data_IF_927033604437
#
_entry.id   IF_927033604437
#
_cell.length_a   1.000
_cell.length_b   1.000
_cell.length_c   1.000
_cell.angle_alpha   90.00
_cell.angle_beta   90.00
_cell.angle_gamma   90.00
#
_symmetry.space_group_name_H-M   'P 1'
#
loop_
_entity.id
_entity.type
_entity.pdbx_description
1 polymer ?
#
# COMPACT_ATOMS: atom_id res chain seq x y z
N UNK A 1 -16.84 16.04 -11.16
CA UNK A 1 -15.64 15.82 -10.56
C UNK A 1 -14.99 16.48 -10.06
N UNK A 2 -13.60 16.48 -9.33
CA UNK A 2 -12.78 17.41 -9.05
C UNK A 2 -11.96 18.01 -9.59
N UNK A 3 -11.79 19.73 -9.85
CA UNK A 3 -11.29 20.23 -10.52
C UNK A 3 -10.42 19.97 -11.26
N UNK A 4 -8.66 19.15 -10.47
CA UNK A 4 -8.02 18.47 -10.69
C UNK A 4 -7.76 17.25 -10.87
N UNK A 5 -8.85 16.45 -10.14
CA UNK A 5 -9.43 15.18 -10.83
C UNK A 5 -8.83 13.95 -9.00
N UNK A 6 -9.34 12.99 -9.57
CA UNK A 6 -9.26 12.18 -7.94
C UNK A 6 -8.38 11.90 -7.44
N UNK A 7 -7.35 11.79 -8.15
CA UNK A 7 -5.99 11.35 -7.26
C UNK A 7 -5.21 12.74 -6.35
N UNK A 8 -5.32 13.57 -7.44
CA UNK A 8 -5.11 15.09 -6.22
C UNK A 8 -5.52 15.38 -5.65
N UNK A 9 -6.84 15.30 -5.48
CA UNK A 9 -7.78 15.57 -4.50
C UNK A 9 -7.25 14.80 -3.13
N UNK A 10 -7.08 13.76 -3.71
CA UNK A 10 -7.40 12.50 -2.14
C UNK A 10 -5.56 12.63 -2.23
N UNK A 11 -4.50 12.97 -2.65
CA UNK A 11 -3.21 13.71 -1.91
C UNK A 11 -3.81 14.75 -1.18
N UNK A 12 -3.64 15.84 -1.70
CA UNK A 12 -4.18 17.08 -1.16
C UNK A 12 -5.26 16.84 0.59
N UNK A 13 -5.60 15.77 0.39
CA UNK A 13 -6.73 15.29 1.68
C UNK A 13 -5.48 14.56 2.15
N UNK A 14 -5.13 13.70 1.74
CA UNK A 14 -4.13 13.09 2.52
C UNK A 14 -2.99 13.84 3.36
N UNK A 15 -2.20 15.09 2.65
CA UNK A 15 -1.56 15.95 3.44
C UNK A 15 -2.05 16.78 3.94
N UNK A 16 -3.09 17.18 4.10
CA UNK A 16 -4.23 17.96 4.76
C UNK A 16 -4.58 17.33 5.96
N UNK A 17 -4.81 16.13 6.76
CA UNK A 17 -5.57 15.47 7.37
C UNK A 17 -4.58 14.76 8.08
N UNK A 18 -3.08 14.19 7.54
CA UNK A 18 -2.36 13.03 7.56
C UNK A 18 -3.13 11.65 7.90
N UNK A 19 -3.99 11.29 6.91
CA UNK A 19 -5.17 10.63 7.39
C UNK A 19 -4.18 9.13 7.27
N UNK A 20 -4.34 8.11 7.72
CA UNK A 20 -4.04 6.76 7.80
C UNK A 20 -4.35 5.68 7.68
N UNK A 21 -5.79 5.71 7.30
CA UNK A 21 -6.44 4.79 6.55
C UNK A 21 -6.05 3.77 5.05
N UNK A 22 -6.47 2.71 5.30
CA UNK A 22 -6.79 2.31 4.32
C UNK A 22 -7.94 2.59 2.90
N UNK A 23 -7.79 2.37 1.57
CA UNK A 23 -8.35 2.64 0.84
C UNK A 23 -8.76 1.45 0.07
N UNK A 24 -9.89 0.75 -0.15
CA UNK A 24 -10.31 -0.50 -0.68
C UNK A 24 -11.02 -0.33 -1.56
N UNK A 25 -11.04 -0.44 -3.30
CA UNK A 25 -11.87 0.09 -4.17
C UNK A 25 -12.18 -1.22 -4.94
N UNK A 26 -13.46 -1.16 -5.28
CA UNK A 26 -14.43 -2.30 -5.88
C UNK A 26 -14.86 -1.90 -6.92
N UNK A 27 -14.49 -2.13 -7.89
CA UNK A 27 -15.08 -1.76 -9.67
C UNK A 27 -16.40 -3.17 -10.07
N UNK A 28 -17.28 -2.62 -10.15
CA UNK A 28 -18.17 -3.54 -11.08
C UNK A 28 -18.45 -3.51 -12.19
N UNK A 29 -18.64 -4.62 -13.11
CA UNK A 29 -18.66 -4.50 -14.52
C UNK A 29 -17.76 -3.88 -15.37
N UNK A 30 -17.45 -4.08 -16.55
CA UNK A 30 -16.20 -3.53 -17.62
C UNK A 30 -16.01 -1.87 -17.95
N UNK A 31 -17.84 -1.25 -17.42
CA UNK A 31 -17.30 0.25 -18.05
C UNK A 31 -16.90 0.92 -16.17
N UNK A 32 -15.92 0.75 -16.25
CA UNK A 32 -15.31 1.48 -15.21
C UNK A 32 -14.01 2.03 -15.55
N UNK A 33 -12.88 2.72 -14.56
CA UNK A 33 -11.82 2.76 -14.47
C UNK A 33 -11.20 2.01 -13.59
N UNK A 34 -10.72 0.80 -13.97
CA UNK A 34 -9.70 0.10 -13.04
C UNK A 34 -8.75 0.35 -12.48
N UNK A 35 -7.85 1.40 -13.56
CA UNK A 35 -6.46 2.18 -12.80
C UNK A 35 -6.60 3.14 -12.04
N UNK A 36 -7.91 4.19 -12.33
CA UNK A 36 -7.77 4.94 -11.44
C UNK A 36 -8.41 4.36 -9.98
N UNK A 37 -9.53 3.40 -9.80
CA UNK A 37 -9.56 2.23 -8.73
C UNK A 37 -8.77 1.53 -8.10
N UNK A 38 -7.35 1.28 -8.89
CA UNK A 38 -5.79 0.84 -8.33
C UNK A 38 -5.11 2.12 -7.66
N UNK A 39 -5.42 2.61 -7.82
CA UNK A 39 -4.50 4.15 -8.00
C UNK A 39 -4.73 5.02 -6.80
N UNK A 40 -5.81 4.57 -6.68
CA UNK A 40 -7.11 5.29 -5.19
C UNK A 40 -6.79 4.59 -4.37
N UNK A 41 -6.79 3.01 -4.72
CA UNK A 41 -6.40 2.36 -3.42
C UNK A 41 -4.91 2.09 -2.98
N UNK A 42 -4.02 2.29 -3.62
CA UNK A 42 -2.76 2.54 -3.46
C UNK A 42 -1.91 3.51 -2.98
N UNK A 43 -2.72 4.94 -3.17
CA UNK A 43 -2.82 6.03 -2.49
C UNK A 43 -3.39 6.41 -0.97
N UNK A 44 -3.88 5.28 -0.93
CA UNK A 44 -4.36 4.73 0.63
C UNK A 44 -3.30 4.44 1.60
N UNK A 45 -3.67 3.95 2.36
CA UNK A 45 -2.37 3.48 3.50
C UNK A 45 -2.53 1.44 2.92
N UNK A 46 -1.87 1.25 1.55
CA UNK A 46 -1.95 -0.28 1.14
C UNK A 46 -2.98 -1.38 1.35
N UNK A 47 -4.26 0.05 0.98
CA UNK A 47 -5.41 -0.53 0.47
C UNK A 47 -5.38 -1.46 -0.71
N UNK A 48 -6.43 -2.36 -1.34
CA UNK A 48 -6.70 -3.45 -2.50
C UNK A 48 -7.57 -2.85 -3.45
N UNK A 49 -7.43 -2.95 -4.66
CA UNK A 49 -8.58 -3.14 -5.46
C UNK A 49 -9.18 -4.49 -5.81
N UNK A 50 -10.46 -4.39 -6.10
CA UNK A 50 -11.00 -5.49 -6.16
C UNK A 50 -11.64 -5.84 -7.55
N UNK A 51 -11.63 -6.47 -8.56
CA UNK A 51 -12.23 -6.43 -9.78
C UNK A 51 -13.44 -7.38 -9.57
N UNK A 52 -14.73 -7.05 -9.93
CA UNK A 52 -16.18 -7.62 -9.95
C UNK A 52 -17.15 -8.01 -11.06
N UNK A 53 -16.83 -8.79 -12.01
CA UNK A 53 -17.26 -9.12 -13.55
C UNK A 53 -18.63 -9.12 -14.04
N UNK A 54 -19.11 -9.60 -12.63
CA UNK A 54 -20.44 -10.01 -12.66
C UNK A 54 -21.37 -10.21 -11.16
N UNK A 55 -22.86 -10.19 -11.36
CA UNK A 55 -23.29 -9.95 -10.06
C UNK A 55 -23.42 -11.30 -9.13
N UNK A 56 -22.95 -12.29 -9.63
CA UNK A 56 -22.27 -13.76 -9.15
C UNK A 56 -21.26 -13.91 -7.76
N UNK A 57 -19.92 -12.68 -8.53
CA UNK A 57 -18.91 -12.90 -7.88
C UNK A 57 -18.93 -11.65 -6.69
N UNK A 58 -20.47 -10.61 -6.58
CA UNK A 58 -20.06 -9.76 -5.66
C UNK A 58 -20.40 -10.62 -4.42
N UNK A 59 -21.21 -11.13 -3.73
CA UNK A 59 -21.23 -12.12 -2.41
C UNK A 59 -19.81 -12.47 -2.36
N UNK A 60 -19.30 -13.39 -2.77
CA UNK A 60 -17.88 -13.83 -2.78
C UNK A 60 -16.53 -13.09 -2.49
N UNK A 61 -16.64 -11.50 -3.29
CA UNK A 61 -16.13 -10.46 -2.97
C UNK A 61 -15.92 -9.82 -1.76
N UNK A 62 -17.01 -9.29 -1.76
CA UNK A 62 -17.49 -8.82 0.12
C UNK A 62 -17.21 -9.60 1.17
N UNK A 63 -17.65 -10.85 0.73
CA UNK A 63 -17.37 -11.98 2.02
C UNK A 63 -15.57 -12.19 2.19
N UNK A 64 -15.04 -12.39 1.22
CA UNK A 64 -13.34 -11.96 1.46
C UNK A 64 -13.05 -10.85 1.70
N UNK A 65 -13.20 -9.55 1.61
CA UNK A 65 -13.22 -8.41 1.87
C UNK A 65 -13.44 -8.36 3.63
N UNK A 66 -14.21 -8.54 4.08
CA UNK A 66 -15.10 -8.33 5.34
C UNK A 66 -14.71 -9.44 6.24
N UNK A 67 -14.07 -10.62 5.51
CA UNK A 67 -13.39 -11.58 6.59
C UNK A 67 -11.64 -11.00 6.37
N UNK A 68 -11.30 -10.38 5.67
CA UNK A 68 -9.81 -9.57 5.93
C UNK A 68 -9.89 -8.83 6.89
N UNK A 69 -10.64 -8.09 6.50
CA UNK A 69 -11.00 -6.96 7.69
C UNK A 69 -11.03 -7.54 9.05
N UNK A 70 -12.38 -8.23 9.42
CA UNK A 70 -12.35 -9.29 10.45
C UNK A 70 -11.26 -9.68 11.11
N UNK A 71 -10.03 -10.23 10.36
CA UNK A 71 -8.83 -11.05 10.45
C UNK A 71 -7.66 -9.84 10.65
N UNK A 72 -7.95 -8.98 10.43
CA UNK A 72 -6.82 -7.51 10.74
C UNK A 72 -6.27 -8.04 12.19
N UNK A 73 -4.81 -8.30 11.94
CA UNK A 73 -4.52 -8.29 13.66
C UNK A 73 -3.45 -6.94 13.73
N UNK A 74 -2.92 -6.54 12.35
CA UNK A 74 -2.14 -4.96 13.14
C UNK A 74 -2.87 -3.62 11.69
N UNK A 75 -2.67 -2.53 11.99
CA UNK A 75 -3.10 -1.56 10.47
C UNK A 75 -1.69 -1.10 11.10
N UNK A 76 -1.66 -0.40 9.63
CA UNK A 76 -0.81 1.24 9.24
C UNK A 76 0.58 0.43 9.74
N UNK A 77 1.04 -0.63 9.66
CA UNK A 77 2.52 -1.32 9.87
C UNK A 77 3.55 -0.23 9.23
N UNK A 78 4.48 0.13 9.74
CA UNK A 78 5.42 0.19 9.38
C UNK A 78 7.16 -0.59 10.13
N UNK A 79 7.61 -0.60 8.89
CA UNK A 79 8.87 -1.07 9.51
C UNK A 79 10.60 -0.21 8.87
N UNK A 80 10.75 0.09 9.95
CA UNK A 80 11.77 0.77 10.19
C UNK A 80 13.12 0.12 10.10
N UNK A 81 14.33 0.11 8.99
CA UNK A 81 15.71 -0.38 9.26
C UNK A 81 16.48 1.25 9.14
N UNK A 82 17.74 0.67 9.95
CA UNK A 82 18.26 2.00 10.17
C UNK A 82 19.64 1.00 9.95
N UNK A 83 20.84 1.77 9.49
CA UNK A 83 22.37 1.40 9.03
C UNK A 83 22.21 0.51 7.71
N UNK A 84 21.59 1.08 6.76
CA UNK A 84 21.52 0.07 5.79
C UNK A 84 21.65 2.18 4.69
N UNK A 85 22.58 2.37 3.78
CA UNK A 85 22.94 3.07 2.60
C UNK A 85 21.97 2.43 1.66
N UNK A 86 20.00 2.23 1.50
CA UNK A 86 19.87 1.38 0.09
C UNK A 86 20.77 2.45 -1.35
N UNK A 87 21.38 2.20 -1.96
CA UNK A 87 21.18 2.37 -3.47
C UNK A 87 19.67 2.62 -3.46
N UNK A 88 18.88 3.65 -3.56
CA UNK A 88 17.74 3.76 -3.90
C UNK A 88 17.94 4.39 -5.85
N UNK A 89 18.67 3.43 -6.33
CA UNK A 89 18.34 3.95 -7.69
C UNK A 89 16.65 3.63 -7.86
N UNK A 90 16.24 4.48 -8.59
CA UNK A 90 14.73 4.16 -9.10
C UNK A 90 14.67 2.89 -9.90
N UNK A 91 15.43 2.18 -10.11
CA UNK A 91 15.54 0.39 -10.67
C UNK A 91 15.55 -0.77 -9.71
N UNK A 92 15.53 0.30 -8.38
CA UNK A 92 16.17 -1.09 -7.68
C UNK A 92 14.55 -1.64 -6.95
N UNK A 93 14.04 -2.67 -7.32
CA UNK A 93 12.75 -3.08 -7.18
C UNK A 93 12.75 -3.71 -6.07
N UNK A 94 12.48 -3.23 -4.99
CA UNK A 94 12.32 -4.08 -3.94
C UNK A 94 10.93 -4.85 -4.27
N UNK A 95 11.01 -6.11 -4.15
CA UNK A 95 9.63 -7.25 -4.37
C UNK A 95 9.06 -7.17 -3.12
N UNK A 96 7.98 -6.87 -3.27
CA UNK A 96 7.14 -6.84 -2.40
C UNK A 96 5.61 -7.80 -3.08
N UNK A 97 5.22 -8.30 -2.18
CA UNK A 97 3.74 -9.57 -2.71
C UNK A 97 2.47 -8.27 -2.31
N UNK A 98 2.62 -6.93 -2.24
CA UNK A 98 2.04 -6.05 -1.81
C UNK A 98 2.71 -4.77 -2.21
N UNK A 99 1.40 -3.42 -2.34
CA UNK A 99 1.88 -2.41 -2.14
C UNK A 99 2.68 -1.70 -0.88
N UNK A 100 3.59 -1.32 -1.09
CA UNK A 100 4.72 -0.74 -0.05
C UNK A 100 4.88 0.67 -0.44
N UNK A 101 4.60 1.98 0.60
CA UNK A 101 5.41 3.16 0.15
C UNK A 101 6.58 2.71 1.39
N UNK A 102 7.52 3.42 0.41
CA UNK A 102 8.89 3.44 0.67
C UNK A 102 9.33 4.98 1.20
N UNK A 103 10.27 5.19 2.30
CA UNK A 103 10.62 6.21 2.66
C UNK A 103 12.55 6.76 3.11
N UNK A 104 12.99 7.86 2.80
CA UNK A 104 13.94 7.57 3.61
C UNK A 104 13.93 8.93 4.65
N UNK A 105 14.01 8.51 6.34
CA UNK A 105 14.02 9.34 6.98
C UNK A 105 15.40 8.98 7.85
N UNK A 106 16.17 10.28 8.86
CA UNK A 106 16.80 10.49 9.41
C UNK A 106 16.03 10.62 10.75
N UNK A 107 16.01 10.09 11.39
CA UNK A 107 15.41 9.91 12.39
C UNK A 107 16.35 10.14 14.13
N UNK A 108 17.60 9.17 13.81
CA UNK A 108 18.61 9.44 14.58
C UNK A 108 19.89 9.87 14.05
N UNK A 109 20.35 10.69 13.17
CA UNK A 109 21.80 10.78 12.86
C UNK A 109 21.82 10.23 11.41
N UNK A 110 21.58 8.82 11.48
CA UNK A 110 21.93 7.83 10.55
C UNK A 110 20.88 7.51 9.52
N UNK A 111 20.79 7.35 8.45
CA UNK A 111 20.20 6.94 7.42
C UNK A 111 19.38 5.78 7.90
N UNK A 112 17.67 5.71 7.71
CA UNK A 112 16.93 4.42 8.15
C UNK A 112 16.18 4.60 6.79
N UNK A 113 15.85 3.30 6.39
CA UNK A 113 14.85 2.93 5.26
C UNK A 113 13.16 2.72 5.60
N UNK A 114 12.48 3.02 5.56
CA UNK A 114 11.02 2.99 6.32
C UNK A 114 10.15 2.17 5.11
N UNK A 115 9.50 1.39 5.40
CA UNK A 115 8.76 0.92 4.73
C UNK A 115 6.88 0.60 5.58
N UNK A 116 6.48 0.89 4.39
CA UNK A 116 4.82 1.18 5.10
C UNK A 116 4.36 -0.33 4.48
N UNK A 117 3.91 -0.83 5.42
CA UNK A 117 3.33 -2.66 4.61
C UNK A 117 1.39 -2.68 4.91
N UNK A 118 1.26 -1.54 5.67
CA UNK A 118 -0.05 -1.28 5.44
C UNK A 118 -0.92 -2.45 6.54
N UNK A 119 -1.94 -3.29 6.21
CA UNK A 119 -2.71 -4.15 7.61
C UNK A 119 -1.98 -5.69 7.16
N UNK A 120 -2.06 -5.90 8.47
CA UNK A 120 -1.44 -7.33 8.69
C UNK A 120 -2.65 -8.15 8.93
N UNK A 121 -3.12 -9.42 8.51
CA UNK A 121 -3.77 -10.09 8.78
C UNK A 121 -3.75 -11.84 8.99
N UNK A 122 -4.71 -12.38 9.92
CA UNK A 122 -4.33 -13.26 10.36
C UNK A 122 -3.63 -14.52 9.44
N UNK A 123 -2.86 -15.36 9.50
CA UNK A 123 -2.49 -16.27 8.42
C UNK A 123 -2.28 -16.14 7.07
N UNK A 124 -1.69 -14.39 7.03
CA UNK A 124 -1.34 -13.70 5.54
C UNK A 124 0.53 -13.11 5.83
N UNK A 125 1.18 -14.05 5.62
CA UNK A 125 2.31 -13.15 5.62
C UNK A 125 2.73 -12.57 4.60
N UNK A 126 3.48 -11.35 4.84
CA UNK A 126 4.28 -10.38 4.28
C UNK A 126 5.48 -10.36 3.92
N UNK A 127 5.86 -10.69 2.95
CA UNK A 127 7.17 -11.15 2.82
C UNK A 127 7.81 -10.09 1.96
N UNK A 128 8.81 -9.48 2.52
CA UNK A 128 10.26 -8.46 1.66
C UNK A 128 11.05 -8.85 1.16
N UNK A 129 11.74 -8.56 0.29
CA UNK A 129 13.21 -8.34 -0.23
C UNK A 129 14.16 -7.25 -0.34
N UNK A 130 14.56 -6.87 0.46
CA UNK A 130 15.66 -5.91 0.55
C UNK A 130 16.97 -5.92 -0.49
N UNK A 131 17.18 -5.33 -1.02
CA UNK A 131 18.31 -5.56 -1.76
C UNK A 131 19.56 -4.43 -0.64
N UNK A 132 20.91 -5.00 -0.60
CA UNK A 132 21.51 -4.35 0.48
C UNK A 132 22.66 -4.53 0.31
N UNK A 133 24.29 -3.78 -0.19
CA UNK A 133 25.49 -3.70 -0.37
C UNK A 133 26.35 -3.89 0.93
N UNK A 134 26.53 -5.27 1.59
CA UNK A 134 27.75 -4.36 2.41
C UNK A 134 28.74 -4.12 2.28
N UNK A 135 29.49 -3.56 2.96
CA UNK A 135 30.88 -3.14 2.82
C UNK A 135 31.59 -3.96 3.78
N UNK A 136 32.76 -4.66 2.50
CA UNK A 136 33.30 -6.00 3.05
C UNK A 136 34.14 -5.02 4.04
N UNK A 137 34.59 -5.74 5.54
CA UNK A 137 35.96 -5.06 6.13
C UNK A 137 37.16 -5.61 5.70
#
# INVERSE_FOLDING_TARGET
>A
EPPDGYLPALAEYKTKTNFTCSINTFGFGYNLDSKLLEDLAQMGNCGSYAFIPDGSFVGTIFVNAISNLLTTVATNLQVSIGGIQPTLDSSSNYICNYSTNISNHKLCDEPMLCLNLGSITFGQSKDVVIPMTMDQY
#
